data_IF_626810973891
#
_entry.id   IF_626810973891
#
_cell.length_a   1.000
_cell.length_b   1.000
_cell.length_c   1.000
_cell.angle_alpha   90.00
_cell.angle_beta   90.00
_cell.angle_gamma   90.00
#
_symmetry.space_group_name_H-M   'P 1'
#
loop_
_entity.id
_entity.type
_entity.pdbx_description
1 polymer ?
#
# COMPACT_ATOMS: atom_id res chain seq x y z
N UNK A 1 -0.14 9.98 21.73
CA UNK A 1 -1.16 11.21 21.03
C UNK A 1 -1.40 10.84 19.65
N UNK A 2 -1.08 9.56 19.28
CA UNK A 2 -1.90 8.97 17.73
C UNK A 2 -2.61 9.58 17.56
N UNK A 3 -3.95 8.92 18.60
CA UNK A 3 -5.36 9.51 18.37
C UNK A 3 -5.76 10.49 18.17
N UNK A 4 -5.48 11.57 18.02
CA UNK A 4 -5.71 12.69 17.86
C UNK A 4 -5.53 13.09 16.45
N UNK A 5 -4.49 12.43 15.73
CA UNK A 5 -4.53 12.32 14.28
C UNK A 5 -5.64 11.72 13.63
N UNK A 6 -5.51 10.04 14.59
CA UNK A 6 -6.59 9.23 13.76
C UNK A 6 -7.84 9.40 13.97
N UNK A 7 -8.54 10.29 15.00
CA UNK A 7 -9.68 10.71 14.95
C UNK A 7 -9.97 12.05 13.94
N UNK A 8 -9.50 12.85 13.65
CA UNK A 8 -9.72 14.55 13.29
C UNK A 8 -9.03 14.19 11.96
N UNK A 9 -8.05 13.49 11.16
CA UNK A 9 -7.75 13.75 10.10
C UNK A 9 -6.11 14.57 10.02
N UNK A 10 -5.69 15.43 11.27
CA UNK A 10 -4.53 16.10 11.66
C UNK A 10 -3.47 15.42 10.61
N UNK A 11 -2.66 16.10 10.92
CA UNK A 11 -1.42 15.66 9.84
C UNK A 11 -0.39 15.44 11.23
N UNK A 12 0.51 14.63 11.38
CA UNK A 12 1.56 14.00 11.97
C UNK A 12 3.56 13.73 11.06
N UNK A 13 3.94 14.67 11.29
CA UNK A 13 5.51 14.95 11.51
C UNK A 13 6.29 14.88 12.40
N UNK A 14 7.11 13.83 12.25
CA UNK A 14 8.26 13.37 13.01
C UNK A 14 9.68 13.82 12.37
N UNK A 15 10.69 14.69 13.42
CA UNK A 15 11.69 15.12 13.11
C UNK A 15 12.81 15.25 14.27
N UNK A 16 14.17 15.25 13.91
CA UNK A 16 14.99 14.49 15.33
C UNK A 16 15.15 16.49 15.92
N UNK A 17 14.79 17.50 15.25
CA UNK A 17 14.98 18.64 15.55
C UNK A 17 14.04 19.87 14.53
N UNK A 18 13.54 20.74 15.28
CA UNK A 18 12.62 21.86 14.41
C UNK A 18 13.63 22.39 13.22
N UNK A 19 14.96 22.39 13.36
CA UNK A 19 16.13 23.19 12.94
C UNK A 19 16.35 22.25 11.35
N UNK A 20 15.67 21.35 11.15
CA UNK A 20 15.75 20.00 10.31
C UNK A 20 14.96 20.93 8.86
N UNK A 21 15.31 20.21 7.86
CA UNK A 21 14.08 20.56 6.96
C UNK A 21 12.95 19.85 6.53
N UNK A 22 12.71 18.38 7.35
CA UNK A 22 12.09 17.36 6.99
C UNK A 22 11.21 18.68 8.19
N UNK A 23 11.30 18.83 9.31
CA UNK A 23 10.02 19.56 10.13
C UNK A 23 9.53 21.02 9.09
N UNK A 24 10.52 22.19 8.79
CA UNK A 24 10.29 23.36 8.34
C UNK A 24 9.38 22.73 7.16
N UNK A 25 10.01 22.11 5.91
CA UNK A 25 9.37 22.14 4.67
C UNK A 25 7.82 21.74 4.89
N UNK A 26 7.78 20.77 6.02
CA UNK A 26 6.67 19.62 6.41
C UNK A 26 5.55 20.55 6.59
N UNK A 27 6.00 21.84 7.26
CA UNK A 27 5.51 22.52 8.04
C UNK A 27 5.09 23.46 6.87
N UNK A 28 6.10 24.19 5.78
CA UNK A 28 5.68 25.03 4.67
C UNK A 28 4.42 24.38 3.53
N UNK A 29 4.57 22.99 3.62
CA UNK A 29 3.53 22.06 3.21
C UNK A 29 2.48 22.03 3.46
N UNK A 30 1.99 22.23 4.97
CA UNK A 30 0.91 22.37 5.49
C UNK A 30 0.24 24.10 5.15
N UNK A 31 0.80 24.84 4.71
CA UNK A 31 0.71 26.32 4.46
C UNK A 31 0.35 26.38 2.60
N UNK A 32 0.62 25.24 1.87
CA UNK A 32 0.40 25.37 0.66
C UNK A 32 -0.99 26.15 0.11
N UNK A 33 -0.52 26.96 -1.19
CA UNK A 33 -1.89 27.33 -1.32
C UNK A 33 -2.17 26.54 -3.32
N UNK A 34 -3.70 26.86 -2.91
CA UNK A 34 -4.33 26.20 -4.19
C UNK A 34 -3.79 27.73 -5.27
N UNK A 35 -4.42 26.94 -6.63
CA UNK A 35 -4.19 28.26 -7.85
C UNK A 35 -5.16 29.57 -7.96
N UNK A 36 -5.87 29.75 -6.59
CA UNK A 36 -7.05 31.13 -5.89
C UNK A 36 -6.49 31.29 -4.36
N UNK A 37 -5.10 31.06 -4.25
CA UNK A 37 -4.34 31.82 -3.15
C UNK A 37 -5.11 31.61 -2.04
N UNK A 38 -5.75 30.45 -1.88
CA UNK A 38 -6.37 29.69 -0.56
C UNK A 38 -5.59 28.36 0.42
N UNK A 39 -6.06 27.85 1.48
CA UNK A 39 -4.88 27.13 1.92
C UNK A 39 -5.55 26.07 1.05
N UNK A 40 -5.16 24.81 0.81
CA UNK A 40 -5.46 23.54 0.00
C UNK A 40 -6.50 22.74 1.23
N UNK A 41 -6.97 23.17 1.96
CA UNK A 41 -7.68 22.18 3.35
C UNK A 41 -9.13 22.81 3.21
N UNK A 42 -10.40 21.66 3.49
CA UNK A 42 -11.23 21.70 4.07
C UNK A 42 -11.22 21.09 5.55
N UNK A 43 -12.24 21.59 6.32
CA UNK A 43 -12.33 21.93 7.46
C UNK A 43 -13.97 21.42 8.12
N UNK A 44 -14.14 20.73 9.13
CA UNK A 44 -15.03 20.67 9.91
C UNK A 44 -16.09 19.54 8.77
N UNK A 45 -15.65 18.44 8.24
CA UNK A 45 -15.60 18.22 7.30
C UNK A 45 -16.69 16.37 7.26
N UNK A 46 -17.72 16.51 7.14
CA UNK A 46 -18.56 15.53 7.10
C UNK A 46 -18.94 14.83 5.80
N UNK A 47 -18.62 13.46 6.43
CA UNK A 47 -18.66 12.16 5.17
C UNK A 47 -19.38 11.22 5.47
N UNK A 48 -21.07 11.18 4.31
CA UNK A 48 -22.08 10.07 4.84
C UNK A 48 -22.20 9.37 3.01
N UNK A 49 -21.81 8.15 3.55
CA UNK A 49 -22.07 6.78 2.78
C UNK A 49 -23.75 6.56 2.52
N UNK A 50 -24.04 6.45 1.47
CA UNK A 50 -25.22 6.44 0.54
C UNK A 50 -25.25 4.61 -0.65
N UNK A 51 -25.69 3.67 -0.26
CA UNK A 51 -25.67 2.41 -1.19
C UNK A 51 -26.87 1.80 -1.24
N UNK A 52 -27.34 0.75 -2.68
CA UNK A 52 -28.01 -0.06 -2.10
C UNK A 52 -28.54 -0.88 -1.09
N UNK A 53 -29.46 -1.62 -1.09
CA UNK A 53 -29.93 -2.16 -0.18
C UNK A 53 -29.06 -3.70 0.36
N UNK A 54 -28.63 -3.91 -0.93
CA UNK A 54 -27.37 -4.96 -0.74
C UNK A 54 -26.54 -4.97 -0.20
N UNK A 55 -25.71 -3.93 -0.24
CA UNK A 55 -24.45 -3.46 0.13
C UNK A 55 -24.90 -2.66 1.62
N UNK A 56 -24.08 -3.52 2.53
CA UNK A 56 -23.87 -2.90 4.43
C UNK A 56 -22.63 -2.57 4.28
N UNK A 57 -22.62 -1.09 5.04
CA UNK A 57 -21.31 -0.14 5.23
C UNK A 57 -20.81 -1.25 6.55
N UNK A 58 -19.71 -1.63 6.68
CA UNK A 58 -19.05 -2.11 8.10
C UNK A 58 -18.21 -1.25 8.45
N UNK A 59 -17.87 0.00 7.40
CA UNK A 59 -17.32 1.03 8.59
C UNK A 59 -16.20 1.49 7.75
N UNK A 60 -15.06 2.01 8.20
CA UNK A 60 -13.83 2.79 7.31
C UNK A 60 -12.86 3.16 8.71
N UNK A 61 -11.41 2.70 7.31
CA UNK A 61 -10.85 2.99 8.26
C UNK A 61 -9.23 4.76 7.59
N UNK A 62 -9.16 5.50 8.32
CA UNK A 62 -8.51 6.21 8.15
C UNK A 62 -8.94 7.84 8.67
N UNK A 63 -8.34 8.87 9.01
CA UNK A 63 -8.25 10.01 9.99
C UNK A 63 -10.23 10.54 10.16
N UNK A 64 -10.83 9.93 11.05
CA UNK A 64 -12.27 9.84 10.80
C UNK A 64 -12.40 9.53 12.16
N UNK A 65 -14.31 9.93 12.61
CA UNK A 65 -14.75 9.49 14.07
C UNK A 65 -16.16 9.33 13.27
N UNK A 66 -16.90 8.12 13.88
CA UNK A 66 -18.10 8.14 13.94
C UNK A 66 -19.26 9.17 14.42
N UNK A 67 -19.87 9.06 13.51
CA UNK A 67 -21.20 10.04 14.38
C UNK A 67 -22.23 9.25 14.39
N UNK A 68 -22.13 7.85 14.78
CA UNK A 68 -23.21 6.86 15.50
C UNK A 68 -24.63 6.57 14.72
N UNK A 69 -24.22 7.30 13.37
CA UNK A 69 -26.00 7.46 12.41
C UNK A 69 -26.35 5.78 12.11
N UNK A 70 -27.60 5.30 12.79
CA UNK A 70 -28.07 4.24 12.73
C UNK A 70 -28.68 4.18 11.38
N UNK A 71 -28.78 3.25 10.67
CA UNK A 71 -29.36 3.15 9.27
C UNK A 71 -29.45 1.58 8.82
N UNK A 72 -31.03 1.75 7.86
CA UNK A 72 -30.86 0.39 7.34
C UNK A 72 -29.20 -0.47 6.34
N UNK A 73 -28.55 0.47 6.31
CA UNK A 73 -27.13 0.34 5.12
C UNK A 73 -26.16 0.40 6.40
N UNK A 74 -26.44 0.25 7.83
CA UNK A 74 -25.22 -0.13 8.67
C UNK A 74 -25.27 -1.72 8.36
N UNK A 75 -23.33 -2.43 8.06
CA UNK A 75 -23.52 -3.84 8.73
C UNK A 75 -23.15 -4.23 10.25
N UNK A 76 -23.86 -5.08 10.51
CA UNK A 76 -23.43 -5.96 11.76
C UNK A 76 -22.10 -6.41 12.11
N UNK A 77 -21.08 -6.36 10.64
CA UNK A 77 -20.05 -6.59 11.00
C UNK A 77 -19.17 -4.89 10.65
N UNK A 78 -18.45 -5.07 11.97
CA UNK A 78 -17.75 -3.59 11.91
C UNK A 78 -16.19 -3.93 11.29
N UNK A 79 -15.87 -3.27 11.15
CA UNK A 79 -14.16 -2.88 10.78
C UNK A 79 -14.07 -1.26 10.83
N UNK A 80 -12.98 -1.14 11.73
CA UNK A 80 -12.49 0.42 11.39
C UNK A 80 -13.51 0.92 12.60
N UNK A 81 -13.65 1.87 12.51
CA UNK A 81 -14.71 3.23 12.75
C UNK A 81 -16.16 2.84 12.15
N UNK A 82 -16.98 1.40 12.66
CA UNK A 82 -18.22 1.36 12.07
C UNK A 82 -19.14 1.95 12.82
N UNK A 83 -20.45 0.79 12.70
CA UNK A 83 -21.76 1.32 13.15
C UNK A 83 -22.26 2.41 12.93
N UNK A 84 -21.93 3.09 11.99
CA UNK A 84 -22.79 4.66 11.36
C UNK A 84 -22.14 4.61 9.95
N UNK A 85 -23.06 5.13 8.71
CA UNK A 85 -22.84 5.50 7.58
C UNK A 85 -22.64 7.20 7.48
N UNK A 86 -21.96 7.51 8.63
CA UNK A 86 -21.49 9.16 8.74
C UNK A 86 -21.16 9.47 9.69
N UNK A 87 -19.16 9.77 9.09
CA UNK A 87 -18.58 10.41 10.15
C UNK A 87 -18.11 11.69 9.76
N UNK A 88 -17.07 11.92 10.67
CA UNK A 88 -17.01 13.92 10.85
C UNK A 88 -14.89 13.52 10.65
N UNK A 89 -14.57 14.24 10.02
CA UNK A 89 -13.61 14.54 9.89
C UNK A 89 -13.11 16.23 9.99
N UNK A 90 -12.13 16.88 10.94
CA UNK A 90 -11.58 17.52 11.55
C UNK A 90 -10.64 18.36 10.11
N UNK A 91 -10.02 17.51 9.46
CA UNK A 91 -9.33 18.51 8.41
C UNK A 91 -9.31 17.25 7.22
N UNK A 92 -9.07 18.13 5.83
CA UNK A 92 -9.16 17.04 4.74
C UNK A 92 -8.24 18.20 3.79
N UNK A 93 -7.68 17.17 2.82
CA UNK A 93 -6.67 17.64 2.05
C UNK A 93 -6.90 17.13 0.79
N UNK A 94 -6.82 17.32 -0.49
CA UNK A 94 -6.53 16.56 -1.40
C UNK A 94 -6.28 15.43 -1.71
N UNK A 95 -5.37 15.07 -0.65
CA UNK A 95 -4.29 13.69 -0.74
C UNK A 95 -5.30 13.03 0.53
N UNK A 96 -6.06 13.38 1.15
CA UNK A 96 -6.98 12.62 2.26
C UNK A 96 -7.53 11.50 1.59
N UNK A 97 -7.02 10.31 2.66
CA UNK A 97 -7.72 9.02 1.88
C UNK A 97 -8.64 8.33 2.63
N UNK A 98 -9.48 7.63 3.01
CA UNK A 98 -10.28 6.92 3.53
C UNK A 98 -10.89 5.42 3.16
N UNK A 99 -10.53 4.64 3.47
CA UNK A 99 -10.67 3.37 3.15
C UNK A 99 -12.27 2.61 3.60
N UNK A 100 -13.36 2.77 3.02
CA UNK A 100 -14.61 1.74 3.62
C UNK A 100 -14.52 0.05 2.83
N UNK A 101 -15.12 0.23 4.08
CA UNK A 101 -15.19 -1.40 3.93
C UNK A 101 -16.77 -2.09 4.13
N UNK A 102 -16.91 -2.85 3.02
CA UNK A 102 -18.71 -3.11 2.73
C UNK A 102 -19.13 -4.64 2.65
N UNK A 103 -19.99 -4.78 3.07
CA UNK A 103 -20.78 -6.33 3.26
C UNK A 103 -21.76 -6.59 2.18
N UNK A 104 -21.53 -7.16 1.70
CA UNK A 104 -22.20 -8.04 0.60
C UNK A 104 -23.57 -8.70 1.34
N UNK A 105 -24.56 -8.53 1.06
CA UNK A 105 -25.69 -9.32 1.98
C UNK A 105 -26.19 -9.69 0.62
N UNK A 106 -26.77 -11.35 0.63
CA UNK A 106 -26.99 -12.16 -0.36
C UNK A 106 -28.44 -11.66 0.18
N UNK A 107 -29.53 -11.68 -0.81
CA UNK A 107 -30.32 -11.59 -0.31
C UNK A 107 -31.50 -12.69 0.09
N UNK A 108 -30.90 -13.71 0.60
CA UNK A 108 -30.77 -14.91 1.41
C UNK A 108 -31.14 -14.67 2.62
N UNK A 109 -31.54 -13.19 3.22
CA UNK A 109 -31.81 -13.19 4.09
C UNK A 109 -33.30 -12.36 4.18
N UNK A 110 -33.66 -12.54 3.36
CA UNK A 110 -34.84 -11.91 2.96
C UNK A 110 -36.29 -13.03 3.20
N UNK A 111 -37.57 -12.72 4.06
CA UNK A 111 -38.39 -13.83 4.20
C UNK A 111 -39.03 -14.81 2.88
N UNK A 112 -38.67 -13.96 2.14
CA UNK A 112 -39.09 -15.01 0.96
C UNK A 112 -38.23 -15.79 0.16
N UNK A 113 -36.81 -15.72 0.47
CA UNK A 113 -35.90 -16.93 0.31
C UNK A 113 -35.44 -17.97 1.08
N UNK A 114 -36.69 -17.22 2.64
CA UNK A 114 -36.78 -18.93 3.67
C UNK A 114 -37.61 -19.67 3.39
N UNK A 115 -38.84 -18.94 2.77
CA UNK A 115 -40.33 -19.63 2.24
C UNK A 115 -39.56 -20.61 0.77
N UNK A 116 -38.81 -19.84 -0.10
CA UNK A 116 -38.39 -20.42 -1.23
C UNK A 116 -37.87 -21.20 -0.51
N UNK A 117 -36.29 -21.84 -0.15
CA UNK A 117 -35.93 -22.65 0.44
C UNK A 117 -36.85 -23.40 1.47
N UNK A 118 -37.69 -23.64 1.68
CA UNK A 118 -38.79 -24.21 2.88
C UNK A 118 -39.62 -25.20 1.86
N UNK A 119 -40.02 -24.61 0.63
CA UNK A 119 -40.62 -24.72 -0.71
C UNK A 119 -39.93 -26.30 -0.98
N UNK A 120 -38.90 -25.95 -1.46
CA UNK A 120 -37.74 -26.53 -2.21
C UNK A 120 -37.01 -27.44 -1.28
N UNK A 121 -36.99 -27.65 -0.13
CA UNK A 121 -36.66 -28.86 0.75
C UNK A 121 -37.77 -29.34 1.29
N UNK A 122 -39.18 -29.61 0.51
CA UNK A 122 -40.47 -30.67 0.54
C UNK A 122 -40.47 -31.00 -0.80
N UNK A 123 -40.10 -30.86 -1.84
CA UNK A 123 -39.59 -31.32 -3.62
C UNK A 123 -38.45 -32.29 -3.54
N UNK A 124 -38.39 -33.82 -3.33
CA UNK A 124 -37.67 -34.80 -3.37
C UNK A 124 -37.09 -34.57 -4.95
N UNK A 125 -35.61 -34.14 -4.50
CA UNK A 125 -34.46 -34.52 -5.93
C UNK A 125 -33.33 -33.89 -6.16
N UNK A 126 -32.16 -34.45 -4.98
CA UNK A 126 -31.01 -34.00 -5.10
C UNK A 126 -30.51 -33.96 -6.28
N UNK A 127 -30.30 -33.17 -7.21
CA UNK A 127 -29.03 -32.25 -7.49
C UNK A 127 -28.85 -30.44 -7.42
N UNK A 128 -27.31 -30.98 -7.48
CA UNK A 128 -26.65 -29.72 -7.65
C UNK A 128 -27.04 -28.55 -8.23
N UNK A 129 -28.10 -27.62 -7.57
CA UNK A 129 -28.22 -26.11 -8.34
C UNK A 129 -27.62 -25.25 -7.72
N UNK A 130 -26.79 -25.23 -8.58
CA UNK A 130 -25.39 -23.77 -8.07
C UNK A 130 -26.75 -22.53 -7.75
N UNK A 131 -26.67 -22.46 -6.69
CA UNK A 131 -27.36 -21.22 -6.19
C UNK A 131 -26.93 -20.08 -7.04
N UNK A 132 -28.03 -19.36 -8.04
CA UNK A 132 -27.66 -18.37 -8.79
C UNK A 132 -28.11 -17.63 -7.62
N UNK A 133 -26.93 -16.22 -7.39
CA UNK A 133 -27.01 -14.68 -6.36
C UNK A 133 -28.37 -14.44 -7.43
N UNK A 134 -29.50 -13.81 -6.42
CA UNK A 134 -30.39 -13.43 -6.74
C UNK A 134 -29.53 -11.83 -7.30
N UNK A 135 -28.76 -11.38 -6.91
CA UNK A 135 -28.43 -10.36 -7.37
C UNK A 135 -27.58 -10.54 -8.93
N UNK A 136 -27.01 -11.60 -9.66
CA UNK A 136 -26.77 -11.75 -10.51
C UNK A 136 -27.48 -10.56 -11.68
N UNK A 137 -26.09 -9.91 -12.17
CA UNK A 137 -26.72 -9.53 -13.76
C UNK A 137 -27.23 -7.76 -12.74
N UNK A 138 -27.47 -7.43 -11.84
CA UNK A 138 -27.69 -6.15 -10.92
C UNK A 138 -26.65 -5.71 -11.15
N UNK A 139 -26.84 -4.14 -11.01
CA UNK A 139 -25.79 -3.20 -10.43
C UNK A 139 -25.96 -2.91 -9.06
N UNK A 140 -24.85 -2.92 -8.36
CA UNK A 140 -24.61 -1.67 -7.06
C UNK A 140 -24.58 -0.22 -6.96
N UNK A 141 -25.33 0.63 -6.14
CA UNK A 141 -25.15 1.92 -6.46
C UNK A 141 -24.57 2.49 -4.82
N UNK A 142 -22.78 3.08 -5.31
CA UNK A 142 -22.33 3.76 -3.72
C UNK A 142 -22.31 5.31 -4.24
N UNK A 143 -22.93 6.45 -3.15
CA UNK A 143 -22.58 7.44 -3.20
C UNK A 143 -21.93 7.74 -2.14
N UNK A 144 -20.90 8.48 -2.51
CA UNK A 144 -20.13 9.20 -0.97
C UNK A 144 -20.58 10.97 -1.21
N UNK A 145 -21.10 11.62 -0.06
CA UNK A 145 -21.22 12.52 -0.03
C UNK A 145 -20.52 13.58 1.66
N UNK A 146 -19.66 14.48 0.56
CA UNK A 146 -18.24 15.06 1.26
C UNK A 146 -18.93 16.66 1.66
N UNK A 147 -19.76 17.20 2.45
CA UNK A 147 -19.68 18.43 2.91
C UNK A 147 -18.80 18.83 3.98
N UNK A 148 -18.03 20.13 3.44
CA UNK A 148 -16.88 20.91 3.97
C UNK A 148 -17.15 22.20 4.03
N UNK A 149 -15.88 22.65 5.32
CA UNK A 149 -15.87 24.17 5.04
C UNK A 149 -14.48 24.62 3.97
N UNK A 150 -14.41 24.81 3.18
CA UNK A 150 -13.38 25.29 2.71
C UNK A 150 -12.59 26.92 2.84
N UNK A 151 -11.10 26.67 2.97
CA UNK A 151 -10.30 27.50 3.56
C UNK A 151 -10.98 29.57 3.24
N UNK A 152 -11.61 29.19 2.23
CA UNK A 152 -12.10 30.32 1.92
C UNK A 152 -13.61 31.26 2.48
N UNK A 153 -13.78 29.88 4.04
CA UNK A 153 -15.09 30.03 4.65
C UNK A 153 -16.55 29.30 3.81
N UNK A 154 -15.95 29.12 2.32
CA UNK A 154 -17.66 28.62 1.77
C UNK A 154 -17.77 27.41 2.28
N UNK A 155 -19.09 26.94 2.83
CA UNK A 155 -19.36 25.62 2.89
C UNK A 155 -19.46 24.84 1.46
N UNK A 156 -18.89 23.86 1.24
CA UNK A 156 -19.09 23.20 0.05
C UNK A 156 -19.76 21.64 -0.06
N UNK A 157 -20.27 21.44 -1.01
CA UNK A 157 -20.73 19.50 -1.35
C UNK A 157 -19.65 19.19 -2.25
N UNK A 158 -18.93 17.86 -2.09
CA UNK A 158 -18.51 17.04 -3.37
C UNK A 158 -19.35 15.87 -2.92
N UNK A 159 -19.59 15.48 -4.29
CA UNK A 159 -20.43 14.16 -4.39
C UNK A 159 -20.02 13.36 -5.54
N UNK A 160 -19.45 12.04 -5.31
CA UNK A 160 -18.87 10.96 -6.11
C UNK A 160 -20.11 9.71 -6.12
N UNK A 161 -20.80 9.19 -7.20
CA UNK A 161 -21.23 8.76 -7.03
C UNK A 161 -20.53 7.40 -8.22
N UNK A 162 -21.04 6.13 -8.27
CA UNK A 162 -20.47 4.73 -9.16
C UNK A 162 -21.37 3.94 -8.95
N UNK A 163 -21.46 2.95 -9.86
CA UNK A 163 -22.08 1.88 -9.94
C UNK A 163 -20.84 0.51 -10.58
N UNK A 164 -21.15 -0.50 -9.44
CA UNK A 164 -20.33 -1.57 -9.60
C UNK A 164 -21.49 -3.07 -9.88
N UNK A 165 -21.45 -3.87 -11.33
CA UNK A 165 -22.01 -5.28 -11.28
C UNK A 165 -21.88 -5.73 -10.35
N UNK A 166 -22.44 -6.18 -9.80
CA UNK A 166 -22.63 -7.93 -9.00
C UNK A 166 -22.13 -8.65 -10.06
N UNK A 167 -21.07 -9.29 -9.67
CA UNK A 167 -20.66 -10.69 -10.71
C UNK A 167 -21.61 -11.61 -10.60
N UNK A 168 -21.83 -12.40 -11.68
CA UNK A 168 -22.28 -13.94 -11.97
C UNK A 168 -21.95 -15.17 -10.83
N UNK A 169 -21.96 -16.04 -10.95
CA UNK A 169 -21.61 -17.25 -9.87
C UNK A 169 -20.36 -18.09 -10.70
N UNK A 170 -19.86 -17.33 -11.45
CA UNK A 170 -18.57 -17.65 -12.24
C UNK A 170 -17.17 -16.94 -11.24
N UNK A 171 -16.24 -18.16 -10.97
CA UNK A 171 -14.76 -17.49 -9.98
C UNK A 171 -14.49 -16.58 -11.09
N UNK A 172 -14.09 -16.91 -12.90
CA UNK A 172 -13.68 -15.91 -13.62
C UNK A 172 -13.89 -14.51 -13.86
N UNK A 173 -15.45 -14.57 -13.44
CA UNK A 173 -15.90 -12.97 -13.67
C UNK A 173 -15.09 -12.26 -12.23
N UNK A 174 -15.14 -12.76 -11.00
CA UNK A 174 -14.90 -12.57 -10.16
C UNK A 174 -13.48 -11.57 -9.81
N UNK A 175 -12.63 -12.45 -10.82
CA UNK A 175 -11.03 -12.80 -10.65
C UNK A 175 -10.79 -11.18 -11.29
N UNK A 176 -11.79 -11.12 -12.69
CA UNK A 176 -11.30 -9.47 -13.32
C UNK A 176 -12.15 -8.65 -12.66
N UNK A 177 -12.48 -8.41 -11.63
CA UNK A 177 -12.53 -7.46 -10.96
C UNK A 177 -12.07 -7.54 -9.44
N UNK A 178 -10.87 -8.00 -9.48
CA UNK A 178 -10.17 -7.98 -8.48
C UNK A 178 -8.16 -6.69 -8.90
N UNK A 179 -8.46 -5.59 -7.93
CA UNK A 179 -7.60 -4.82 -8.13
C UNK A 179 -6.74 -5.17 -7.19
N UNK A 180 -5.45 -5.59 -7.23
CA UNK A 180 -4.65 -5.97 -6.43
C UNK A 180 -3.72 -4.69 -5.60
N UNK A 181 -3.27 -3.91 -6.22
CA UNK A 181 -2.76 -2.46 -6.04
C UNK A 181 -3.71 -2.29 -4.62
N UNK A 182 -4.97 -1.58 -5.08
CA UNK A 182 -6.02 -1.65 -3.73
C UNK A 182 -6.42 -2.64 -2.66
N UNK A 183 -5.88 -3.70 -3.17
CA UNK A 183 -5.88 -4.86 -1.88
C UNK A 183 -5.02 -4.98 -1.46
N UNK A 184 -4.21 -4.73 -1.75
CA UNK A 184 -2.91 -5.14 -1.17
C UNK A 184 -3.03 -3.47 0.42
N UNK A 185 -3.11 -2.53 -0.51
CA UNK A 185 -3.17 -1.19 0.49
C UNK A 185 -4.20 -1.52 1.73
N UNK A 186 -5.62 -2.01 1.39
CA UNK A 186 -6.82 -2.46 1.99
C UNK A 186 -6.28 -3.40 3.11
N UNK A 187 -5.46 -4.65 3.22
CA UNK A 187 -4.76 -5.71 3.69
C UNK A 187 -4.20 -4.70 4.49
N UNK A 188 -2.91 -3.98 3.97
CA UNK A 188 -2.31 -3.12 4.81
C UNK A 188 -2.82 -2.76 6.44
N UNK A 189 -3.82 -1.57 5.80
CA UNK A 189 -4.90 -1.03 6.84
C UNK A 189 -5.55 -2.03 7.76
N UNK A 190 -6.04 -3.41 7.17
CA UNK A 190 -6.75 -3.54 7.78
C UNK A 190 -5.52 -4.74 8.73
N UNK A 191 -4.69 -5.02 8.57
CA UNK A 191 -3.24 -5.76 9.31
C UNK A 191 -3.12 -4.78 10.31
N UNK A 192 -3.03 -3.06 10.09
CA UNK A 192 -2.99 -2.46 10.80
C UNK A 192 -3.77 -2.08 12.60
N UNK A 193 -5.10 -2.20 11.74
CA UNK A 193 -6.11 -2.58 12.23
C UNK A 193 -6.11 -3.22 13.34
N UNK A 194 -6.21 -4.54 13.31
CA UNK A 194 -5.80 -6.22 14.27
C UNK A 194 -4.74 -5.71 15.05
N UNK A 195 -3.37 -5.21 14.62
CA UNK A 195 -2.32 -4.98 15.14
C UNK A 195 -2.88 -3.84 16.65
N UNK A 196 -4.05 -3.31 16.38
CA UNK A 196 -4.31 -2.40 17.96
C UNK A 196 -4.81 -3.10 18.99
N UNK A 197 -4.85 -4.86 18.67
CA UNK A 197 -5.46 -5.87 19.95
C UNK A 197 -4.89 -6.95 19.91
N UNK A 198 -4.16 -7.76 18.85
CA UNK A 198 -3.77 -8.80 18.87
C UNK A 198 -2.23 -8.55 18.19
N UNK A 199 -1.31 -9.29 18.60
CA UNK A 199 0.05 -9.71 18.94
C UNK A 199 0.57 -9.87 17.37
N UNK A 200 2.14 -8.85 17.25
CA UNK A 200 2.32 -8.78 15.99
C UNK A 200 2.39 -10.62 15.33
N UNK A 201 3.03 -11.63 15.41
CA UNK A 201 3.10 -12.73 15.10
C UNK A 201 1.32 -13.48 15.01
N UNK A 202 0.65 -13.39 15.60
CA UNK A 202 -1.00 -13.37 15.44
C UNK A 202 -1.19 -12.78 14.04
N UNK A 203 -1.13 -11.72 13.81
CA UNK A 203 -1.55 -10.92 12.34
C UNK A 203 -0.41 -11.25 11.30
N UNK A 204 0.94 -11.51 11.67
CA UNK A 204 1.43 -12.03 10.35
C UNK A 204 1.17 -13.18 9.91
N UNK A 205 0.51 -14.28 11.01
CA UNK A 205 0.15 -15.44 10.24
C UNK A 205 -1.27 -15.30 10.17
N UNK A 206 -2.14 -14.26 10.25
CA UNK A 206 -3.34 -14.26 9.63
C UNK A 206 -3.26 -14.17 8.39
N UNK A 207 -2.42 -13.07 8.28
CA UNK A 207 -1.59 -12.41 6.62
C UNK A 207 -1.68 -13.23 5.45
N UNK A 208 -0.55 -14.11 6.39
CA UNK A 208 -0.19 -15.48 5.56
C UNK A 208 -1.01 -16.39 5.35
N UNK A 209 -2.01 -16.58 5.77
CA UNK A 209 -3.14 -17.54 5.81
C UNK A 209 -4.39 -17.28 4.33
N UNK A 210 -4.17 -15.77 4.66
CA UNK A 210 -5.30 -14.66 4.03
C UNK A 210 -4.57 -15.04 2.46
N UNK A 211 -3.30 -14.62 2.32
CA UNK A 211 -2.25 -14.82 0.82
C UNK A 211 -3.06 -16.32 0.74
N UNK A 212 -2.71 -17.22 1.33
CA UNK A 212 -2.65 -18.81 0.99
C UNK A 212 -4.50 -18.95 0.60
N UNK A 213 -5.18 -18.06 1.21
CA UNK A 213 -6.42 -18.61 1.14
C UNK A 213 -6.82 -17.86 -0.31
N UNK A 214 -5.95 -16.89 -0.67
CA UNK A 214 -6.34 -15.72 -1.87
C UNK A 214 -5.87 -16.57 -3.08
N UNK A 215 -4.77 -17.26 -2.74
CA UNK A 215 -3.79 -17.95 -4.04
C UNK A 215 -4.53 -19.31 -4.11
N UNK A 216 -4.88 -19.96 -3.34
CA UNK A 216 -5.61 -21.66 -3.53
C UNK A 216 -6.91 -21.62 -4.37
N UNK A 217 -7.37 -20.13 -4.23
CA UNK A 217 -9.22 -20.00 -4.49
C UNK A 217 -8.89 -19.50 -5.91
N UNK A 218 -7.89 -18.69 -6.33
CA UNK A 218 -8.10 -18.31 -7.80
C UNK A 218 -6.73 -18.70 -8.71
N UNK A 219 -5.78 -19.33 -8.26
CA UNK A 219 -4.40 -19.95 -9.00
C UNK A 219 -5.37 -21.75 -10.03
N UNK A 220 -4.16 -21.31 -11.01
CA UNK A 220 -4.46 -22.87 -11.73
C UNK A 220 -3.61 -23.45 -11.39
N UNK A 221 -3.90 -24.78 -10.61
CA UNK A 221 -2.55 -25.93 -10.17
C UNK A 221 -3.30 -27.20 -10.40
N UNK A 222 -2.62 -28.13 -10.60
CA UNK A 222 -2.76 -29.83 -10.22
C UNK A 222 -2.24 -29.66 -8.83
N UNK A 223 -3.30 -30.79 -7.84
CA UNK A 223 -2.79 -30.87 -6.49
C UNK A 223 -1.30 -31.93 -6.55
N UNK A 224 -0.95 -31.33 -5.64
CA UNK A 224 0.53 -32.01 -5.11
C UNK A 224 1.39 -31.67 -6.56
N UNK A 225 1.22 -30.86 -7.59
CA UNK A 225 2.20 -30.92 -8.73
C UNK A 225 2.44 -29.45 -8.56
N UNK A 226 3.36 -28.68 -7.97
CA UNK A 226 3.98 -27.12 -7.98
C UNK A 226 4.60 -26.93 -9.41
N UNK A 227 4.90 -27.17 -10.81
CA UNK A 227 5.43 -26.96 -11.88
C UNK A 227 3.75 -26.88 -12.44
N UNK A 228 2.66 -27.22 -12.09
CA UNK A 228 1.22 -26.33 -12.96
C UNK A 228 1.26 -25.49 -12.69
N UNK A 229 1.47 -24.67 -11.01
CA UNK A 229 0.93 -23.40 -10.31
C UNK A 229 1.14 -22.35 -11.40
N UNK A 230 0.06 -21.73 -11.70
CA UNK A 230 0.16 -20.67 -12.95
C UNK A 230 -1.19 -19.43 -11.97
N UNK A 231 -0.43 -18.10 -12.01
CA UNK A 231 -1.40 -16.80 -11.49
C UNK A 231 -2.03 -16.10 -12.76
N UNK A 232 -3.33 -15.99 -12.90
CA UNK A 232 -3.66 -14.43 -13.56
C UNK A 232 -3.15 -13.21 -13.30
N UNK A 233 -2.43 -12.20 -14.35
CA UNK A 233 -1.74 -11.70 -14.20
C UNK A 233 -3.12 -10.15 -13.11
N UNK A 234 -4.06 -10.15 -12.71
CA UNK A 234 -4.84 -9.52 -12.18
C UNK A 234 -4.27 -9.77 -10.63
N UNK A 235 -3.85 -11.33 -9.86
CA UNK A 235 -3.12 -11.73 -8.98
C UNK A 235 -1.48 -11.76 -8.71
N UNK A 236 -0.77 -11.76 -10.07
CA UNK A 236 0.44 -11.93 -10.08
C UNK A 236 1.67 -11.23 -9.25
N UNK A 237 1.15 -9.91 -8.92
CA UNK A 237 2.22 -9.01 -8.22
C UNK A 237 1.97 -9.02 -6.87
N UNK A 238 0.22 -9.43 -6.32
CA UNK A 238 -0.20 -9.36 -5.29
C UNK A 238 0.48 -9.95 -3.79
N UNK A 239 1.20 -11.61 -4.18
CA UNK A 239 2.34 -12.18 -3.88
C UNK A 239 3.58 -11.37 -2.70
N UNK A 240 3.85 -10.25 -4.06
CA UNK A 240 4.86 -9.51 -3.68
C UNK A 240 4.77 -8.22 -2.99
N UNK A 241 3.48 -7.90 -3.25
CA UNK A 241 3.34 -7.07 -1.91
C UNK A 241 2.83 -7.14 -0.75
N UNK A 242 2.63 -8.83 -0.44
CA UNK A 242 2.34 -8.96 0.51
C UNK A 242 4.00 -10.09 1.56
N UNK A 243 4.51 -9.94 0.59
CA UNK A 243 6.16 -10.00 0.73
C UNK A 243 6.78 -9.11 1.64
N UNK A 244 6.72 -7.72 0.87
CA UNK A 244 7.45 -6.66 1.28
C UNK A 244 6.57 -6.08 2.86
N UNK A 245 5.20 -6.12 2.71
CA UNK A 245 4.27 -5.83 3.92
C UNK A 245 4.48 -6.37 5.03
N UNK A 246 4.63 -8.04 5.71
CA UNK A 246 4.66 -8.49 6.23
C UNK A 246 6.66 -8.52 7.22
N UNK A 247 7.15 -7.79 6.05
CA UNK A 247 8.90 -7.43 6.48
C UNK A 247 9.35 -5.99 6.98
N UNK A 248 8.32 -5.22 6.33
CA UNK A 248 8.15 -3.90 6.62
C UNK A 248 8.10 -3.41 8.10
N UNK A 249 8.87 -2.03 8.30
CA UNK A 249 8.01 -1.59 9.59
C UNK A 249 7.19 -1.31 10.44
N UNK A 250 6.11 -1.18 9.56
CA UNK A 250 4.70 -1.20 9.57
C UNK A 250 4.23 -2.41 10.42
N UNK A 251 5.10 -3.42 10.20
CA UNK A 251 4.74 -4.87 11.19
C UNK A 251 5.34 -5.19 12.06
N UNK A 252 7.24 -5.28 11.22
CA UNK A 252 8.23 -5.75 11.89
C UNK A 252 8.24 -4.55 13.40
N UNK A 253 8.40 -4.95 14.60
CA UNK A 253 8.56 -3.92 15.44
C UNK A 253 10.13 -4.14 16.35
N UNK A 254 11.09 -4.84 15.59
CA UNK A 254 12.28 -5.17 15.71
C UNK A 254 13.04 -3.53 15.21
N UNK A 255 14.06 -2.61 15.90
CA UNK A 255 14.94 -1.95 15.64
C UNK A 255 13.80 -0.44 15.06
N UNK A 256 12.78 -0.78 15.61
CA UNK A 256 11.78 0.77 15.34
C UNK A 256 11.14 1.16 16.43
N UNK A 257 11.19 2.46 17.50
CA UNK A 257 10.72 3.17 18.29
C UNK A 257 9.04 2.73 18.22
N UNK A 258 8.26 2.61 19.12
CA UNK A 258 6.40 3.05 19.19
C UNK A 258 6.27 4.40 18.45
N UNK A 259 6.83 5.09 18.91
CA UNK A 259 6.78 6.45 18.22
C UNK A 259 6.65 6.56 16.33
N UNK A 260 7.46 5.90 16.27
CA UNK A 260 7.95 6.01 14.85
C UNK A 260 7.01 4.93 13.81
N UNK A 261 6.43 3.69 14.85
CA UNK A 261 5.54 3.17 13.86
C UNK A 261 4.10 3.63 14.22
N UNK A 262 4.14 4.30 15.48
CA UNK A 262 3.01 5.50 15.15
C UNK A 262 2.69 6.23 14.08
N UNK A 263 3.57 7.18 13.89
CA UNK A 263 3.99 7.82 12.91
C UNK A 263 4.04 7.24 11.95
N UNK A 264 4.78 5.90 11.31
CA UNK A 264 4.23 5.67 9.78
C UNK A 264 3.22 5.45 9.44
N UNK A 265 2.41 4.30 10.78
CA UNK A 265 1.06 3.83 10.14
C UNK A 265 0.16 5.08 9.64
N UNK A 266 0.07 6.30 10.91
CA UNK A 266 -0.63 7.33 10.86
C UNK A 266 -0.76 7.83 9.41
N UNK A 267 1.29 8.17 9.23
CA UNK A 267 0.67 8.81 7.49
C UNK A 267 0.58 7.25 6.52
N UNK A 268 0.34 6.75 6.42
CA UNK A 268 0.22 5.07 5.45
C UNK A 268 -1.57 5.57 5.28
N UNK A 269 -1.81 5.66 6.69
CA UNK A 269 -4.03 5.36 6.75
C UNK A 269 -4.44 6.83 6.27
N UNK A 270 -3.89 7.51 6.08
CA UNK A 270 -3.96 8.97 5.11
C UNK A 270 -3.54 8.68 3.58
N UNK A 271 -2.57 8.49 3.02
CA UNK A 271 -2.12 7.90 1.70
C UNK A 271 -2.77 7.33 0.81
N UNK A 272 -2.70 7.60 -0.46
CA UNK A 272 -3.79 7.26 -1.56
C UNK A 272 -3.00 5.82 -1.82
N UNK A 273 -3.64 5.03 -2.93
CA UNK A 273 -2.85 3.77 -2.88
C UNK A 273 -1.84 3.73 -3.71
N UNK A 274 -1.32 4.75 -5.05
CA UNK A 274 -0.08 4.68 -5.21
C UNK A 274 1.01 5.08 -3.61
N UNK A 275 1.07 6.13 -3.38
CA UNK A 275 1.62 6.17 -2.46
C UNK A 275 1.76 5.05 -1.45
N UNK A 276 1.04 4.46 -0.91
CA UNK A 276 1.28 3.36 0.07
C UNK A 276 1.41 2.06 -0.58
N UNK A 277 1.47 2.34 -1.37
CA UNK A 277 2.60 1.30 -2.36
C UNK A 277 3.84 1.35 -2.22
N UNK A 278 4.32 2.19 -2.25
CA UNK A 278 6.01 2.77 -2.50
C UNK A 278 6.25 2.60 -1.13
N UNK A 279 5.04 2.87 -0.53
CA UNK A 279 5.37 2.96 1.56
C UNK A 279 5.40 1.16 1.58
N UNK A 280 5.02 0.14 0.93
CA UNK A 280 4.93 -1.43 0.96
C UNK A 280 6.04 -1.92 0.24
N UNK A 281 6.40 -1.49 -0.87
CA UNK A 281 7.49 -1.91 -1.38
C UNK A 281 7.91 -0.40 -2.30
N UNK A 282 9.60 -0.03 -1.82
CA UNK A 282 9.91 0.91 -2.28
C UNK A 282 10.19 1.02 -3.96
N UNK A 283 10.52 1.91 -4.63
CA UNK A 283 10.56 1.63 -5.85
C UNK A 283 12.39 2.23 -5.92
N UNK A 284 13.20 1.53 -6.64
CA UNK A 284 14.38 1.62 -6.80
C UNK A 284 14.55 1.89 -8.57
N UNK A 285 15.33 3.05 -8.73
CA UNK A 285 15.41 3.50 -9.88
C UNK A 285 17.32 3.82 -10.05
N UNK A 286 17.51 3.15 -11.72
CA UNK A 286 18.81 3.22 -11.97
C UNK A 286 19.43 3.96 -13.07
N UNK A 287 20.44 5.04 -12.83
CA UNK A 287 20.90 5.69 -13.43
C UNK A 287 22.50 5.35 -13.69
N UNK A 288 22.55 5.19 -15.47
CA UNK A 288 23.57 4.20 -15.97
C UNK A 288 24.18 5.25 -17.47
N UNK A 289 25.34 5.25 -17.88
CA UNK A 289 25.48 5.37 -18.93
C UNK A 289 25.02 4.74 -20.28
N UNK A 290 24.82 3.72 -19.94
CA UNK A 290 24.65 2.51 -20.41
C UNK A 290 22.58 2.96 -20.97
N UNK A 291 22.14 3.43 -20.51
CA UNK A 291 20.79 3.90 -20.60
C UNK A 291 20.29 5.47 -20.52
N UNK A 292 19.89 5.94 -21.72
CA UNK A 292 19.67 7.37 -21.94
C UNK A 292 18.83 8.05 -20.81
N UNK A 293 17.59 7.13 -20.13
CA UNK A 293 16.80 7.51 -19.65
C UNK A 293 16.67 6.62 -17.96
N UNK A 294 16.52 7.30 -16.91
CA UNK A 294 16.67 6.19 -15.24
C UNK A 294 15.11 5.52 -16.11
N UNK A 295 15.57 3.51 -15.14
CA UNK A 295 13.97 3.33 -15.58
C UNK A 295 14.27 2.15 -14.02
N UNK A 296 13.12 1.39 -13.76
CA UNK A 296 12.65 0.74 -12.88
C UNK A 296 13.76 -0.35 -12.56
N UNK A 297 14.47 -0.63 -11.65
CA UNK A 297 15.18 -1.76 -11.56
C UNK A 297 14.51 -2.56 -10.07
N UNK A 298 14.72 -3.98 -10.30
CA UNK A 298 14.20 -4.77 -8.90
C UNK A 298 14.92 -4.26 -7.71
N UNK A 299 14.21 -4.60 -6.22
CA UNK A 299 14.72 -3.61 -5.04
C UNK A 299 15.36 -4.82 -4.84
N UNK A 300 16.95 -5.82 -5.05
CA UNK A 300 17.30 -6.88 -5.50
C UNK A 300 18.91 -6.25 -5.03
N UNK A 301 19.37 -7.15 -4.29
CA UNK A 301 21.54 -7.09 -4.16
C UNK A 301 21.57 -7.40 -5.82
N UNK A 302 21.43 -7.69 -6.61
CA UNK A 302 21.74 -7.65 -8.09
C UNK A 302 21.83 -6.35 -8.45
N UNK A 303 20.65 -5.51 -8.54
CA UNK A 303 20.76 -3.99 -8.34
C UNK A 303 21.97 -2.86 -8.11
N UNK A 304 22.82 -3.50 -7.02
CA UNK A 304 23.82 -2.57 -6.85
C UNK A 304 25.22 -2.84 -7.70
N UNK A 305 25.22 -2.10 -8.35
CA UNK A 305 26.27 -2.61 -9.36
C UNK A 305 27.13 -1.11 -9.37
N UNK A 306 28.61 -1.20 -9.03
CA UNK A 306 29.38 -0.52 -9.00
C UNK A 306 29.43 0.69 -10.25
N UNK A 307 29.14 0.53 -11.31
CA UNK A 307 29.18 1.83 -12.38
C UNK A 307 26.99 2.00 -12.29
N UNK A 308 26.60 2.23 -11.44
CA UNK A 308 25.65 2.68 -11.48
C UNK A 308 25.36 4.04 -9.82
N UNK A 309 24.11 4.43 -10.73
CA UNK A 309 23.37 5.65 -9.50
C UNK A 309 21.66 5.06 -9.31
N UNK A 310 21.66 4.57 -8.05
CA UNK A 310 20.62 4.40 -7.75
C UNK A 310 20.05 5.40 -7.22
N UNK A 311 18.28 5.62 -7.38
CA UNK A 311 17.51 6.40 -6.15
C UNK A 311 16.48 5.42 -6.11
N UNK A 312 16.60 5.65 -4.54
CA UNK A 312 15.64 4.40 -3.49
C UNK A 312 14.44 5.84 -2.88
N UNK A 313 12.87 5.62 -3.59
CA UNK A 313 12.11 6.30 -2.74
C UNK A 313 11.21 4.94 -1.98
N UNK A 314 11.39 5.03 -1.03
CA UNK A 314 10.31 4.49 0.59
C UNK A 314 9.43 5.36 0.95
N UNK A 315 9.33 6.52 0.13
CA UNK A 315 8.30 7.26 0.72
C UNK A 315 8.30 8.20 1.85
N UNK A 316 8.82 8.14 2.79
CA UNK A 316 9.48 8.66 4.45
C UNK A 316 11.01 8.86 3.96
N UNK A 317 11.95 7.39 3.27
CA UNK A 317 13.33 8.31 2.88
C UNK A 317 13.39 8.60 0.95
N UNK A 318 14.24 9.23 0.64
CA UNK A 318 14.37 9.71 -0.35
C UNK A 318 16.21 9.28 -0.22
N UNK A 319 16.57 8.10 -1.17
CA UNK A 319 18.11 7.63 -0.77
C UNK A 319 18.57 7.81 -2.48
N UNK A 320 19.67 8.93 -2.35
CA UNK A 320 20.98 8.77 -3.58
C UNK A 320 21.89 7.49 -3.34
N UNK A 321 22.31 6.64 -3.80
CA UNK A 321 23.46 5.89 -3.81
C UNK A 321 24.12 5.60 -4.59
N UNK A 322 25.56 6.01 -4.59
CA UNK A 322 26.43 6.08 -5.54
C UNK A 322 26.91 4.30 -5.76
N UNK A 323 27.46 3.81 -6.67
CA UNK A 323 28.06 2.19 -6.87
C UNK A 323 29.75 2.95 -6.69
N UNK A 324 30.66 2.25 -6.84
CA UNK A 324 31.82 2.47 -6.24
C UNK A 324 33.00 3.36 -7.44
N UNK A 325 32.28 2.76 -8.04
CA UNK A 325 33.25 3.35 -9.47
C UNK A 325 32.76 4.69 -9.68
N UNK A 326 31.37 5.30 -9.59
CA UNK A 326 30.83 5.87 -9.76
C UNK A 326 31.17 7.44 -8.72
N UNK A 327 31.45 6.99 -7.33
CA UNK A 327 32.00 7.66 -6.17
C UNK A 327 33.48 7.90 -6.12
N UNK A 328 33.97 6.93 -6.95
CA UNK A 328 35.30 7.33 -6.99
C UNK A 328 35.61 8.59 -8.38
N UNK A 329 35.22 8.48 -9.05
CA UNK A 329 34.96 9.36 -10.12
C UNK A 329 34.59 10.50 -9.93
N UNK A 330 33.37 10.97 -9.01
CA UNK A 330 33.12 11.66 -8.37
C UNK A 330 33.97 13.06 -7.15
N UNK A 331 35.02 11.40 -6.54
CA UNK A 331 35.98 12.36 -5.76
C UNK A 331 37.32 12.69 -6.35
N UNK A 332 37.28 12.01 -7.47
CA UNK A 332 38.24 12.82 -8.09
C UNK A 332 38.02 14.17 -8.97
N UNK A 333 37.06 14.16 -9.15
CA UNK A 333 36.36 16.02 -9.37
C UNK A 333 36.25 15.90 -11.13
N UNK A 334 35.68 14.23 -11.54
CA UNK A 334 35.79 14.20 -13.19
C UNK A 334 34.26 15.03 -13.85
N UNK A 335 33.49 15.57 -12.91
CA UNK A 335 32.41 15.94 -13.50
C UNK A 335 32.97 18.19 -13.40
N UNK A 336 33.70 18.00 -12.97
CA UNK A 336 34.08 19.46 -13.28
C UNK A 336 35.11 19.63 -14.40
N UNK A 337 35.16 18.73 -15.13
CA UNK A 337 36.14 18.70 -16.64
C UNK A 337 35.07 18.93 -17.51
N UNK A 338 35.47 19.65 -18.58
CA UNK A 338 34.77 19.90 -19.73
C UNK A 338 34.10 18.79 -20.88
N UNK A 339 35.68 17.92 -20.50
CA UNK A 339 35.54 16.42 -21.28
C UNK A 339 35.05 15.39 -20.93
N UNK A 340 34.41 15.58 -19.46
CA UNK A 340 33.24 14.91 -18.91
C UNK A 340 31.81 15.58 -18.25
N UNK A 341 31.62 16.29 -19.37
CA UNK A 341 29.65 16.83 -18.85
C UNK A 341 28.77 16.01 -18.96
N UNK A 342 29.02 15.17 -19.80
CA UNK A 342 27.83 13.53 -19.85
C UNK A 342 27.72 13.23 -18.17
N UNK A 343 28.84 12.85 -17.24
CA UNK A 343 29.00 12.62 -15.78
C UNK A 343 28.43 13.84 -15.34
N UNK A 344 28.45 14.71 -14.83
CA UNK A 344 27.96 16.00 -14.53
C UNK A 344 26.41 15.88 -14.59
N UNK A 345 25.91 15.67 -15.81
CA UNK A 345 24.52 15.00 -16.53
C UNK A 345 23.80 14.15 -15.67
N UNK A 346 24.93 12.88 -15.39
CA UNK A 346 24.82 12.08 -14.72
C UNK A 346 24.31 11.85 -13.54
N UNK A 347 25.05 12.73 -12.73
CA UNK A 347 25.29 13.18 -11.61
C UNK A 347 23.63 14.16 -10.87
N UNK A 348 23.59 14.72 -11.66
CA UNK A 348 22.86 15.79 -11.74
C UNK A 348 21.05 15.02 -12.06
N UNK A 349 20.81 14.56 -12.47
CA UNK A 349 19.38 13.71 -12.92
C UNK A 349 18.62 13.40 -12.04
N UNK A 350 19.63 12.20 -11.16
CA UNK A 350 19.37 11.57 -9.45
C UNK A 350 18.75 12.99 -8.77
N UNK A 351 19.28 13.67 -8.79
CA UNK A 351 18.85 14.81 -7.66
C UNK A 351 17.79 15.54 -8.00
N UNK A 352 17.84 15.79 -8.84
CA UNK A 352 16.80 16.79 -9.99
C UNK A 352 15.32 15.75 -9.77
N UNK A 353 15.15 14.64 -9.80
CA UNK A 353 14.28 13.75 -9.48
C UNK A 353 13.96 13.86 -7.91
N UNK A 354 14.98 14.07 -7.24
CA UNK A 354 14.78 13.68 -5.51
C UNK A 354 14.05 15.10 -5.44
N UNK A 355 14.40 16.31 -5.58
CA UNK A 355 13.83 17.57 -5.32
C UNK A 355 12.52 17.52 -5.83
N UNK A 356 12.13 17.09 -6.76
CA UNK A 356 10.55 17.05 -7.32
C UNK A 356 9.88 16.33 -6.40
N UNK A 357 10.12 14.88 -5.90
CA UNK A 357 9.56 14.31 -4.60
C UNK A 357 9.47 14.62 -3.46
N UNK A 358 10.65 15.73 -3.42
CA UNK A 358 10.91 16.55 -1.60
C UNK A 358 9.91 17.43 -1.54
N UNK A 359 9.95 18.14 -2.96
CA UNK A 359 8.98 19.58 -2.95
C UNK A 359 7.47 18.93 -2.54
N UNK A 360 6.76 18.23 -3.48
CA UNK A 360 5.95 17.95 -3.38
C UNK A 360 5.26 16.41 -1.79
N UNK A 361 5.80 15.78 -1.75
CA UNK A 361 5.43 14.97 -0.85
C UNK A 361 5.09 15.56 0.53
N UNK A 362 4.28 15.07 1.24
CA UNK A 362 3.70 15.26 2.62
C UNK A 362 3.54 14.19 3.90
N UNK A 363 4.46 14.18 4.89
CA UNK A 363 5.51 14.69 5.30
C UNK A 363 6.64 14.76 4.14
N UNK A 364 7.66 15.77 4.09
CA UNK A 364 8.42 16.19 3.53
C UNK A 364 9.53 14.45 3.91
N UNK A 365 10.16 13.68 3.07
CA UNK A 365 11.01 13.17 3.24
C UNK A 365 12.13 13.11 3.61
N UNK A 366 13.03 12.38 4.55
CA UNK A 366 14.53 12.35 4.89
C UNK A 366 15.22 12.16 3.15
N UNK A 367 16.07 13.18 3.24
CA UNK A 367 17.01 12.87 1.84
C UNK A 367 18.13 12.30 2.91
N UNK A 368 18.93 11.24 1.92
CA UNK A 368 20.08 10.54 2.24
C UNK A 368 20.90 10.41 0.98
N UNK A 369 22.32 10.88 0.95
CA UNK A 369 23.04 11.13 -0.09
C UNK A 369 24.17 9.83 0.63
N UNK A 370 24.43 8.79 -0.11
CA UNK A 370 25.28 7.27 0.27
C UNK A 370 26.14 6.98 -0.98
N UNK A 371 27.22 6.57 -0.56
CA UNK A 371 27.71 5.45 -1.26
C UNK A 371 27.86 3.92 -1.25
N UNK A 372 28.51 3.00 -2.04
CA UNK A 372 28.82 1.76 -1.79
C UNK A 372 30.11 1.84 -0.34
N UNK A 373 29.36 0.96 0.24
CA UNK A 373 30.46 0.90 1.74
C UNK A 373 30.17 1.89 2.56
N UNK A 374 29.75 3.03 2.53
CA UNK A 374 29.20 3.80 3.37
C UNK A 374 28.12 3.82 4.42
N UNK A 375 28.34 4.08 5.47
CA UNK A 375 27.48 3.70 7.03
C UNK A 375 25.92 4.11 6.64
N UNK A 376 25.66 5.28 6.02
CA UNK A 376 24.06 5.76 5.76
C UNK A 376 23.49 4.83 4.84
N UNK A 377 24.49 3.90 3.41
CA UNK A 377 23.92 2.94 2.65
C UNK A 377 23.04 1.62 3.07
N UNK A 378 23.42 1.73 4.60
CA UNK A 378 22.44 1.08 5.11
C UNK A 378 21.12 1.11 5.24
N UNK A 379 20.50 2.28 5.34
CA UNK A 379 18.92 2.40 4.56
C UNK A 379 18.64 2.01 3.52
N UNK A 380 19.26 2.16 2.50
CA UNK A 380 19.00 1.12 0.99
C UNK A 380 19.09 -0.13 1.26
N UNK A 381 19.70 -1.35 2.08
CA UNK A 381 20.31 -2.60 1.99
C UNK A 381 19.19 -3.05 2.87
N UNK A 382 18.92 -2.40 3.80
CA UNK A 382 17.40 -2.57 5.37
C UNK A 382 16.45 -3.14 3.87
N UNK A 383 16.30 -2.26 3.11
CA UNK A 383 14.63 -2.49 2.00
C UNK A 383 15.14 -3.49 1.06
N UNK A 384 16.27 -3.74 0.34
CA UNK A 384 16.77 -4.43 -0.63
C UNK A 384 16.55 -6.41 -0.13
N UNK A 385 15.77 -6.70 -1.72
CA UNK A 385 15.57 -8.23 -1.22
C UNK A 385 16.83 -9.12 -1.28
N UNK A 386 17.10 -9.90 -0.28
CA UNK A 386 18.34 -10.50 -0.08
C UNK A 386 18.69 -11.83 -1.14
N UNK A 387 18.64 -11.88 -2.44
CA UNK A 387 18.67 -12.85 -3.08
C UNK A 387 20.04 -13.26 -3.15
N UNK A 388 21.05 -12.98 -2.65
CA UNK A 388 22.28 -13.10 -2.95
C UNK A 388 22.76 -12.55 -1.01
N UNK A 389 22.93 -13.87 -0.41
CA UNK A 389 23.35 -13.59 1.07
C UNK A 389 24.89 -14.26 1.46
N UNK A 390 25.41 -14.26 2.64
CA UNK A 390 26.51 -14.97 3.25
C UNK A 390 26.20 -16.45 3.31
N UNK A 391 24.85 -16.74 3.07
CA UNK A 391 24.79 -18.26 2.82
C UNK A 391 24.79 -19.09 1.19
N UNK A 392 24.47 -17.80 0.43
CA UNK A 392 24.89 -18.31 -1.05
C UNK A 392 25.37 -19.23 -1.38
N UNK A 393 25.60 -20.55 -2.28
CA UNK A 393 26.40 -21.27 -2.60
C UNK A 393 27.57 -20.49 -3.60
N UNK A 394 28.63 -21.19 -4.29
CA UNK A 394 29.83 -20.66 -4.86
C UNK A 394 29.25 -19.94 -6.12
N UNK A 395 28.56 -21.26 -6.92
CA UNK A 395 27.72 -21.01 -8.30
C UNK A 395 26.37 -19.89 -8.00
N UNK A 396 26.38 -19.32 -7.20
CA UNK A 396 25.11 -18.63 -7.27
C UNK A 396 25.46 -16.91 -7.20
N UNK A 397 26.80 -16.74 -6.84
CA UNK A 397 27.59 -15.67 -6.72
C UNK A 397 27.60 -14.83 -8.38
N UNK A 398 26.83 -14.01 -8.55
CA UNK A 398 27.50 -12.83 -9.36
C UNK A 398 28.51 -12.13 -9.34
N UNK A 399 29.56 -11.98 -10.11
CA UNK A 399 31.10 -11.83 -9.29
C UNK A 399 30.89 -10.22 -9.47
N UNK A 400 29.53 -9.46 -9.50
CA UNK A 400 29.34 -7.54 -9.68
C UNK A 400 28.07 -7.52 -8.63
N UNK A 401 27.68 -8.13 -8.21
CA UNK A 401 26.45 -7.93 -6.90
C UNK A 401 27.05 -8.45 -5.53
N UNK A 402 26.32 -7.13 -4.84
CA UNK A 402 26.61 -7.01 -3.12
C UNK A 402 25.90 -7.94 -2.54
N UNK A 403 26.57 -8.42 -1.72
CA UNK A 403 26.02 -9.31 -0.36
C UNK A 403 25.53 -8.71 0.58
N UNK A 404 24.00 -9.16 0.58
CA UNK A 404 23.39 -8.37 1.74
C UNK A 404 23.38 -9.64 2.72
N UNK A 405 24.03 -9.31 3.89
CA UNK A 405 23.73 -9.84 5.43
C UNK A 405 23.19 -9.73 6.48
N UNK A 406 21.92 -11.05 5.67
CA UNK A 406 20.80 -11.47 6.49
C UNK A 406 20.49 -12.60 6.57
N UNK A 407 19.95 -13.23 7.56
CA UNK A 407 19.02 -14.51 7.57
C UNK A 407 17.12 -14.35 7.40
N UNK A 408 17.15 -13.09 6.47
CA UNK A 408 15.57 -12.60 6.21
C UNK A 408 15.17 -14.11 4.70
N UNK A 409 14.40 -14.57 5.15
CA UNK A 409 13.50 -15.04 3.61
C UNK A 409 13.80 -14.07 2.50
N UNK A 410 14.24 -15.13 1.52
CA UNK A 410 14.44 -14.38 -0.46
C UNK A 410 13.01 -14.22 -0.62
N UNK A 411 12.73 -13.27 -1.50
CA UNK A 411 11.26 -13.57 -2.17
C UNK A 411 10.82 -14.67 -3.01
N UNK A 412 12.15 -15.36 -3.90
CA UNK A 412 12.06 -16.83 -4.27
C UNK A 412 11.90 -17.73 -3.62
N UNK A 413 12.43 -17.54 -2.47
CA UNK A 413 11.98 -18.80 -1.28
C UNK A 413 10.95 -18.67 -0.66
N UNK A 414 9.94 -16.86 -0.46
CA UNK A 414 8.81 -16.99 -0.09
C UNK A 414 7.52 -17.37 -1.14
N UNK A 415 7.83 -17.37 -2.50
CA UNK A 415 7.47 -17.83 -3.30
C UNK A 415 7.04 -19.02 -3.73
N UNK A 416 8.02 -19.97 -3.59
CA UNK A 416 8.19 -21.28 -3.57
C UNK A 416 7.64 -22.22 -2.65
N UNK A 417 7.79 -21.21 -1.22
CA UNK A 417 7.06 -22.14 -0.25
C UNK A 417 5.31 -21.87 0.05
N UNK A 418 4.93 -20.49 -0.88
CA UNK A 418 3.83 -20.13 -1.68
C UNK A 418 3.38 -20.69 -2.14
N UNK A 419 3.63 -21.33 -3.36
CA UNK A 419 3.13 -22.19 -4.10
C UNK A 419 3.10 -23.57 -3.90
N UNK A 420 4.01 -24.04 -2.60
CA UNK A 420 4.08 -25.42 -2.00
C UNK A 420 2.66 -25.68 -1.47
N UNK A 421 2.43 -24.86 -0.20
CA UNK A 421 1.79 -24.64 0.84
C UNK A 421 -0.32 -24.50 -0.22
N UNK A 422 0.02 -23.84 -1.72
CA UNK A 422 -0.95 -23.61 -2.49
C UNK A 422 -1.66 -25.01 -2.75
N UNK A 423 -0.85 -25.97 -3.72
CA UNK A 423 -0.47 -27.20 -4.04
C UNK A 423 -1.28 -27.91 -3.21
N UNK A 424 -0.52 -28.26 -1.97
CA UNK A 424 -0.79 -28.75 -1.23
C UNK A 424 -2.60 -28.90 -0.42
N UNK A 425 -3.21 -27.64 -0.52
CA UNK A 425 -4.20 -27.02 0.30
C UNK A 425 -5.40 -27.90 -0.68
#
# INVERSE_FOLDING_TARGET
MKVCCDKTGGHMVMSDSFSMNVFKDSLKNVFSLDANGHLKHGYCAKVEVFCTKELKVSGVMGGCSSTNKKGPNVSDKVIGEGGTTEWNVGVIDPKSTLAFYFDVTDGSSSAASIITNAISSLGGGSKDKQRQSENAGKSAFIQFQTTYIHSNGQKRLRVTSFSCKYAQPSLADLARGFDQETAAVLMARYAFYKSETEDSMSVLRWLDKSLINLISKFADYQKNDAHTFRLASEFSIYPQFMYHLRRSHFLQTFNASPDEMAFYRTVFMRENVINSLIMIQPALLEYSFENPTPHPVLLDAVSLKQNVILMLDSFFHVIIWYGDMIHQWREQGFQEKPEYAHFKELLQAPATDANHILSERFPTPKFILCNQGGSQARFLLAKVNPSQTHKSGLNDYSDDAQVVNTDDVSLKTFMEHLVMLVVQS
#
